data_IF_497308375675
#
_entry.id   IF_497308375675
#
_cell.length_a   1.000
_cell.length_b   1.000
_cell.length_c   1.000
_cell.angle_alpha   90.00
_cell.angle_beta   90.00
_cell.angle_gamma   90.00
#
_symmetry.space_group_name_H-M   'P 1'
#
loop_
_entity.id
_entity.type
_entity.pdbx_description
1 polymer ?
#
# COMPACT_ATOMS: atom_id res chain seq x y z
N UNK A 1 -22.39 4.66 10.63
CA UNK A 1 -21.05 4.73 10.32
C UNK A 1 -21.05 6.76 9.96
N UNK A 2 -20.49 7.18 10.59
CA UNK A 2 -20.42 8.87 9.93
C UNK A 2 -18.95 8.97 10.02
N UNK A 3 -18.17 9.63 8.96
CA UNK A 3 -16.96 9.94 9.60
C UNK A 3 -16.93 11.64 10.23
N UNK A 4 -15.63 11.94 10.90
CA UNK A 4 -15.51 13.02 11.91
C UNK A 4 -15.71 14.30 11.05
N UNK A 5 -15.51 14.50 9.86
CA UNK A 5 -15.57 15.73 8.98
C UNK A 5 -15.71 15.72 7.61
N UNK A 6 -15.72 16.74 6.79
CA UNK A 6 -15.58 16.96 5.25
C UNK A 6 -14.28 16.57 4.97
N UNK A 7 -13.02 17.01 6.16
CA UNK A 7 -11.58 16.67 5.90
C UNK A 7 -11.62 14.96 5.78
N UNK A 8 -11.71 14.27 6.42
CA UNK A 8 -12.02 12.58 5.93
C UNK A 8 -12.36 12.02 5.18
N UNK A 9 -13.60 12.75 4.93
CA UNK A 9 -14.71 11.97 3.24
C UNK A 9 -13.81 12.44 2.00
N UNK A 10 -13.08 14.00 2.02
CA UNK A 10 -12.09 14.16 0.55
C UNK A 10 -10.90 13.36 0.77
N UNK A 11 -10.48 12.91 2.10
CA UNK A 11 -9.32 11.81 2.21
C UNK A 11 -9.62 10.57 1.34
N UNK A 12 -11.11 9.98 2.18
CA UNK A 12 -11.28 9.00 1.57
C UNK A 12 -11.40 9.20 0.29
N UNK A 13 -12.32 9.99 -0.24
CA UNK A 13 -12.72 9.90 -2.01
C UNK A 13 -11.37 10.28 -2.22
N UNK A 14 -10.05 10.76 -2.35
CA UNK A 14 -9.02 10.77 -2.67
C UNK A 14 -8.52 9.44 -2.89
N UNK A 15 -8.21 8.89 -1.99
CA UNK A 15 -7.90 7.40 -1.61
C UNK A 15 -8.30 6.38 -2.98
N UNK A 16 -10.14 6.77 -2.52
CA UNK A 16 -10.93 5.61 -3.36
C UNK A 16 -10.61 5.29 -5.03
N UNK A 17 -10.17 7.15 -5.30
CA UNK A 17 -10.31 7.51 -6.52
C UNK A 17 -8.84 7.05 -7.32
N UNK A 18 -7.89 6.91 -6.28
CA UNK A 18 -6.55 6.56 -6.27
C UNK A 18 -6.56 4.60 -6.86
N UNK A 19 -7.31 3.84 -6.05
CA UNK A 19 -7.57 2.64 -6.10
C UNK A 19 -8.18 2.36 -7.28
N UNK A 20 -9.46 3.31 -7.83
CA UNK A 20 -10.45 2.91 -8.80
C UNK A 20 -9.46 3.62 -10.03
N UNK A 21 -8.08 4.06 -10.04
CA UNK A 21 -7.66 4.13 -11.33
C UNK A 21 -6.88 3.03 -11.78
N UNK A 22 -6.29 2.01 -10.91
CA UNK A 22 -5.81 0.90 -10.92
C UNK A 22 -6.80 -0.32 -11.26
N UNK A 23 -7.36 -0.59 -10.76
CA UNK A 23 -8.69 -1.70 -10.60
C UNK A 23 -10.17 -0.67 -10.86
N UNK A 24 -11.04 -1.11 -11.70
CA UNK A 24 -12.12 -0.31 -11.63
C UNK A 24 -13.04 -1.28 -10.77
N UNK A 25 -12.94 -2.77 -10.65
CA UNK A 25 -13.57 -3.47 -9.69
C UNK A 25 -12.79 -3.93 -8.24
N UNK A 26 -11.92 -2.42 -8.29
CA UNK A 26 -11.63 -2.51 -6.66
C UNK A 26 -12.13 -2.64 -5.52
N UNK A 27 -12.59 -3.49 -4.44
CA UNK A 27 -13.26 -3.54 -3.62
C UNK A 27 -12.28 -3.29 -2.44
N UNK A 28 -12.89 -2.46 -1.06
CA UNK A 28 -11.93 -2.24 0.04
C UNK A 28 -12.84 -2.95 0.82
N UNK A 29 -12.44 -3.39 2.09
CA UNK A 29 -12.28 -3.67 3.49
C UNK A 29 -12.51 -2.47 4.76
N UNK A 30 -13.57 -2.55 4.95
CA UNK A 30 -13.96 -1.80 6.08
C UNK A 30 -13.64 -2.14 7.33
N UNK A 31 -12.99 -1.80 8.58
CA UNK A 31 -12.84 -1.94 9.59
C UNK A 31 -12.83 -0.83 10.58
N UNK A 32 -13.82 -1.10 11.48
CA UNK A 32 -14.02 0.02 12.70
C UNK A 32 -13.37 -0.80 13.91
N UNK A 33 -12.95 0.28 14.43
CA UNK A 33 -12.27 0.21 15.94
C UNK A 33 -12.08 1.60 17.04
N UNK A 34 -12.99 1.46 17.66
CA UNK A 34 -13.55 3.04 18.53
C UNK A 34 -13.66 3.89 17.36
N UNK A 35 -13.16 5.28 17.93
CA UNK A 35 -13.33 6.34 16.90
C UNK A 35 -12.72 6.54 15.64
N UNK A 36 -12.14 5.20 15.39
CA UNK A 36 -11.39 5.23 14.32
C UNK A 36 -11.86 4.33 13.27
N UNK A 37 -11.99 4.46 11.62
CA UNK A 37 -11.96 3.15 10.70
C UNK A 37 -10.69 2.98 9.88
N UNK A 38 -10.72 1.79 9.38
CA UNK A 38 -9.49 1.52 8.74
C UNK A 38 -10.10 1.07 7.49
N UNK A 39 -9.55 1.66 6.15
CA UNK A 39 -10.19 1.44 4.92
C UNK A 39 -8.79 0.57 3.90
N UNK A 40 -9.04 -0.68 4.44
CA UNK A 40 -7.95 -1.43 3.46
C UNK A 40 -8.56 -1.69 2.00
N UNK A 41 -7.14 -1.21 0.83
CA UNK A 41 -7.83 -2.07 -0.27
C UNK A 41 -6.89 -2.37 -0.89
N UNK A 42 -6.70 -3.16 -1.98
CA UNK A 42 -5.46 -4.24 -2.68
C UNK A 42 -4.96 -3.78 -3.84
N UNK A 43 -4.19 -2.63 -4.28
CA UNK A 43 -4.01 -2.49 -5.58
C UNK A 43 -3.08 -3.89 -6.13
N UNK A 44 -2.86 -3.36 -7.86
CA UNK A 44 -2.20 -4.55 -8.32
C UNK A 44 -0.84 -4.45 -8.17
N UNK A 45 -0.19 -4.33 -7.20
CA UNK A 45 1.32 -4.01 -6.24
C UNK A 45 1.81 -5.41 -5.34
N UNK A 46 0.67 -6.20 -5.26
CA UNK A 46 0.82 -7.48 -4.14
C UNK A 46 1.04 -6.94 -3.26
N UNK A 47 0.38 -6.26 -2.90
CA UNK A 47 0.40 -5.11 -1.43
C UNK A 47 -1.00 -4.90 -0.52
N UNK A 48 -0.91 -5.00 0.38
CA UNK A 48 -2.55 -4.12 1.03
C UNK A 48 -2.32 -2.31 1.34
N UNK A 49 -2.82 -1.81 1.09
CA UNK A 49 -2.96 0.09 1.74
C UNK A 49 -4.20 0.18 2.70
N UNK A 50 -3.71 0.61 3.46
CA UNK A 50 -4.43 1.35 5.14
C UNK A 50 -4.77 2.49 4.28
N UNK A 51 -5.89 3.35 4.73
CA UNK A 51 -6.08 4.31 5.26
C UNK A 51 -6.76 4.73 6.92
N UNK A 52 -6.38 5.54 7.78
CA UNK A 52 -6.97 5.56 8.78
C UNK A 52 -7.93 6.53 8.93
N UNK A 53 -9.29 6.66 8.97
CA UNK A 53 -10.30 7.89 9.50
C UNK A 53 -10.31 7.81 10.59
N UNK A 54 -10.73 9.45 11.06
CA UNK A 54 -11.26 9.45 12.50
C UNK A 54 -12.94 9.16 11.64
N UNK A 55 -13.72 9.29 13.05
CA UNK A 55 -14.92 8.47 13.02
C UNK A 55 -15.76 9.55 14.00
N UNK A 56 -16.93 10.49 13.77
CA UNK A 56 -17.77 10.91 14.62
C UNK A 56 -17.93 10.16 15.67
N UNK A 57 -18.03 11.00 17.12
CA UNK A 57 -18.26 10.36 18.11
C UNK A 57 -19.25 9.62 18.90
N UNK A 58 -20.85 9.94 17.96
CA UNK A 58 -22.18 9.68 17.55
C UNK A 58 -22.15 8.27 16.92
N UNK A 59 -21.05 8.00 16.07
CA UNK A 59 -21.15 6.96 15.07
C UNK A 59 -20.30 5.63 15.19
N UNK A 60 -19.92 5.44 16.40
CA UNK A 60 -19.06 4.09 16.88
C UNK A 60 -19.64 3.03 16.19
N UNK A 61 -19.37 2.27 14.96
CA UNK A 61 -20.06 1.22 14.46
C UNK A 61 -19.97 -0.20 15.30
N UNK A 62 -21.13 -0.39 15.43
CA UNK A 62 -21.29 -1.79 15.52
C UNK A 62 -20.84 -3.29 14.98
N UNK A 63 -20.23 -3.94 15.16
CA UNK A 63 -18.96 -4.92 14.84
C UNK A 63 -20.11 -5.63 13.59
N UNK A 64 -19.86 -5.59 12.17
CA UNK A 64 -19.97 -5.76 11.44
C UNK A 64 -19.63 -7.14 10.50
N UNK A 65 -20.57 -8.18 11.38
CA UNK A 65 -19.98 -9.50 10.24
C UNK A 65 -20.63 -9.77 9.28
N UNK A 66 -19.46 -9.83 8.12
CA UNK A 66 -19.48 -10.46 6.86
C UNK A 66 -19.64 -9.26 5.92
N UNK A 67 -18.46 -9.80 4.86
CA UNK A 67 -18.46 -9.19 3.34
C UNK A 67 -17.55 -10.16 2.99
N UNK A 68 -18.08 -11.04 2.14
CA UNK A 68 -18.29 -12.31 1.40
C UNK A 68 -16.92 -12.17 0.51
N UNK A 69 -16.80 -11.00 0.13
CA UNK A 69 -16.32 -10.21 -1.37
C UNK A 69 -14.40 -10.71 -0.94
N UNK A 70 -14.23 -10.42 0.34
CA UNK A 70 -12.75 -9.87 0.47
C UNK A 70 -11.74 -11.50 0.33
N UNK A 71 -10.88 -11.82 -0.18
CA UNK A 71 -9.96 -13.59 -0.02
C UNK A 71 -8.54 -12.84 0.86
N UNK A 72 -8.60 -13.00 1.64
CA UNK A 72 -7.04 -13.33 2.54
C UNK A 72 -7.09 -12.14 3.47
N UNK A 73 -6.10 -12.79 4.17
CA UNK A 73 -5.44 -12.73 6.17
C UNK A 73 -5.58 -10.52 6.02
N UNK A 74 -6.30 -10.26 6.52
CA UNK A 74 -5.89 -8.81 7.13
C UNK A 74 -4.46 -9.02 7.83
N UNK A 75 -3.25 -8.13 8.01
CA UNK A 75 -2.53 -8.17 9.11
C UNK A 75 -2.64 -8.11 10.47
N UNK A 76 -1.49 -8.72 11.01
CA UNK A 76 -2.19 -8.47 12.51
C UNK A 76 -2.20 -7.32 13.04
N UNK A 77 -3.21 -6.89 14.29
CA UNK A 77 -3.78 -5.80 14.65
C UNK A 77 -2.77 -5.42 15.60
N UNK A 78 -2.14 -6.49 16.39
CA UNK A 78 -0.67 -5.84 17.37
C UNK A 78 0.31 -6.82 17.12
N UNK A 79 1.05 -6.58 17.68
CA UNK A 79 2.63 -6.82 17.85
C UNK A 79 3.39 -6.36 16.81
N UNK A 80 3.42 -4.88 16.11
CA UNK A 80 4.26 -4.76 15.43
C UNK A 80 5.46 -4.13 16.13
N UNK A 81 6.60 -4.46 15.69
CA UNK A 81 7.62 -3.91 16.05
C UNK A 81 7.85 -2.79 15.21
N UNK A 82 8.94 -1.84 15.93
CA UNK A 82 9.79 -0.96 14.96
C UNK A 82 11.13 -1.73 14.41
N UNK A 83 11.24 -1.32 13.08
CA UNK A 83 12.52 -1.79 12.37
C UNK A 83 13.28 -0.35 12.45
N UNK A 84 13.02 1.10 11.95
CA UNK A 84 13.30 2.08 11.78
C UNK A 84 12.43 2.82 11.09
N UNK A 85 13.34 4.19 10.60
CA UNK A 85 12.79 5.14 9.49
C UNK A 85 13.33 5.30 8.54
N UNK A 86 12.88 5.71 7.75
CA UNK A 86 13.54 6.09 6.05
C UNK A 86 12.78 7.46 5.71
N UNK A 87 13.60 8.38 5.52
CA UNK A 87 13.25 9.71 4.55
C UNK A 87 12.10 9.45 3.45
N UNK A 88 10.98 10.31 3.40
CA UNK A 88 10.10 10.38 1.84
C UNK A 88 10.85 10.43 0.95
N UNK A 89 11.69 10.76 0.73
CA UNK A 89 12.93 11.17 -0.21
C UNK A 89 13.46 10.11 -0.52
N UNK A 90 13.84 9.24 0.18
CA UNK A 90 14.41 7.58 -0.20
C UNK A 90 13.84 6.72 -0.62
N UNK A 91 12.65 6.58 -0.28
CA UNK A 91 11.09 5.99 -0.30
C UNK A 91 10.75 5.79 -2.28
N UNK A 92 10.29 7.95 -1.85
CA UNK A 92 10.46 8.23 -3.07
C UNK A 92 11.05 7.88 -4.73
N UNK A 93 12.46 7.89 -4.44
CA UNK A 93 13.59 7.81 -5.34
C UNK A 93 13.77 6.63 -5.69
N UNK A 94 13.52 5.81 -4.69
CA UNK A 94 13.72 4.13 -5.11
C UNK A 94 12.16 3.59 -6.03
N UNK A 95 11.54 4.19 -5.63
CA UNK A 95 10.22 3.98 -6.51
C UNK A 95 10.28 4.79 -8.08
N UNK A 96 10.85 6.13 -8.15
CA UNK A 96 10.96 6.63 -9.68
C UNK A 96 12.27 5.78 -10.00
N UNK A 97 13.07 5.57 -9.27
CA UNK A 97 14.37 4.74 -10.27
C UNK A 97 13.98 3.01 -10.50
N UNK A 98 12.93 2.42 -9.95
CA UNK A 98 12.54 1.14 -10.57
C UNK A 98 11.58 1.39 -11.43
N UNK A 99 10.89 2.27 -11.88
CA UNK A 99 9.73 3.19 -12.54
C UNK A 99 10.77 3.21 -13.71
N UNK A 100 11.61 4.13 -13.70
CA UNK A 100 12.37 4.11 -14.85
C UNK A 100 13.06 2.89 -15.51
N UNK A 101 13.74 2.25 -14.24
CA UNK A 101 14.25 1.24 -15.09
C UNK A 101 13.05 -0.21 -15.33
N UNK A 102 12.09 -0.03 -14.85
CA UNK A 102 10.84 -1.33 -15.42
C UNK A 102 11.09 -0.39 -16.73
N UNK A 103 10.47 0.47 -17.46
CA UNK A 103 10.21 0.78 -18.89
C UNK A 103 11.24 0.60 -19.69
N UNK A 104 12.34 1.02 -19.15
CA UNK A 104 13.70 0.87 -20.09
C UNK A 104 13.83 -0.59 -20.50
N UNK A 105 13.97 -1.67 -19.71
CA UNK A 105 13.91 -3.18 -19.86
C UNK A 105 12.74 -3.43 -20.46
N UNK A 106 11.39 -3.07 -19.94
CA UNK A 106 10.41 -3.74 -20.86
C UNK A 106 10.16 -2.89 -22.48
N UNK A 107 11.07 -1.88 -22.80
CA UNK A 107 11.03 -1.24 -24.20
C UNK A 107 12.47 -2.32 -24.84
N UNK A 108 13.34 -2.74 -23.95
CA UNK A 108 14.58 -3.36 -24.38
C UNK A 108 14.05 -4.88 -25.09
N UNK A 109 13.18 -5.19 -24.34
CA UNK A 109 12.32 -6.72 -25.02
C UNK A 109 12.06 -6.70 -26.79
N UNK A 110 12.90 -7.92 -27.42
CA UNK A 110 12.45 -7.94 -28.68
C UNK A 110 10.65 -8.01 -29.07
N UNK A 111 10.32 -7.35 -30.12
CA UNK A 111 9.26 -7.72 -30.50
C UNK A 111 8.50 -9.31 -30.18
N UNK A 112 8.99 -10.02 -30.99
CA UNK A 112 9.43 -11.70 -31.04
C UNK A 112 9.33 -12.28 -29.39
N UNK A 113 9.80 -11.58 -28.42
CA UNK A 113 9.80 -12.29 -27.33
C UNK A 113 9.04 -11.18 -26.31
N UNK A 114 8.37 -10.36 -26.36
CA UNK A 114 7.33 -9.62 -26.02
C UNK A 114 6.22 -9.81 -25.34
N UNK A 115 6.24 -11.09 -24.72
CA UNK A 115 5.48 -11.70 -23.83
C UNK A 115 4.78 -10.82 -22.60
N UNK A 116 3.67 -11.22 -21.76
CA UNK A 116 2.86 -10.94 -20.37
C UNK A 116 3.94 -11.13 -19.56
N UNK A 117 4.41 -12.71 -19.77
CA UNK A 117 5.65 -13.38 -18.66
C UNK A 117 7.03 -12.63 -18.95
N UNK A 118 6.98 -12.19 -20.02
CA UNK A 118 8.57 -12.06 -19.69
C UNK A 118 8.74 -10.26 -19.38
N UNK A 119 7.50 -9.58 -19.72
CA UNK A 119 7.10 -8.64 -19.13
C UNK A 119 7.24 -8.54 -17.46
N UNK A 120 6.45 -9.49 -16.80
CA UNK A 120 6.18 -9.91 -15.56
C UNK A 120 7.18 -10.20 -14.79
N UNK A 121 8.12 -11.00 -15.72
CA UNK A 121 9.33 -11.22 -15.11
C UNK A 121 10.26 -10.10 -14.58
N UNK A 122 10.15 -9.32 -15.51
CA UNK A 122 11.21 -8.40 -15.72
C UNK A 122 10.45 -7.37 -14.05
N UNK A 123 9.39 -7.42 -14.03
CA UNK A 123 8.65 -6.82 -13.15
C UNK A 123 9.01 -7.52 -11.59
N UNK A 124 8.77 -8.20 -11.42
CA UNK A 124 9.65 -9.17 -10.24
C UNK A 124 10.71 -8.97 -10.32
N UNK A 125 11.46 -9.11 -10.96
CA UNK A 125 12.87 -8.70 -10.38
C UNK A 125 13.86 -7.44 -10.05
N UNK A 126 12.66 -6.17 -10.29
CA UNK A 126 12.69 -4.71 -9.82
C UNK A 126 11.88 -4.47 -8.70
N UNK A 127 11.01 -5.20 -8.34
CA UNK A 127 10.10 -4.73 -7.66
C UNK A 127 10.15 -5.67 -6.25
N UNK A 128 10.97 -6.96 -6.56
CA UNK A 128 11.04 -7.54 -4.91
C UNK A 128 12.51 -7.66 -4.57
N UNK A 129 13.50 -6.44 -4.94
CA UNK A 129 14.67 -5.70 -4.65
C UNK A 129 14.57 -5.26 -3.15
N UNK A 130 15.19 -5.82 -2.45
CA UNK A 130 15.36 -4.80 -1.04
C UNK A 130 15.43 -3.42 -1.30
N UNK A 131 15.22 -2.31 -0.75
CA UNK A 131 15.12 -1.54 -0.29
C UNK A 131 16.18 -1.21 1.39
N UNK A 132 16.72 0.05 1.51
CA UNK A 132 16.60 -0.37 3.21
C UNK A 132 15.44 -0.74 4.27
N UNK A 133 16.12 -1.16 5.42
CA UNK A 133 15.30 -1.85 6.66
C UNK A 133 14.28 -3.06 6.04
N UNK A 134 15.19 -3.83 4.47
CA UNK A 134 14.13 -4.88 4.27
C UNK A 134 12.77 -4.29 3.66
N UNK A 135 12.36 -3.61 3.43
CA UNK A 135 11.26 -3.21 2.68
C UNK A 135 11.40 -3.35 0.93
N UNK A 136 10.62 -4.23 0.09
CA UNK A 136 11.00 -4.28 -1.24
C UNK A 136 10.42 -3.16 -1.88
N UNK A 137 10.96 -2.85 -2.90
CA UNK A 137 11.20 -1.73 -3.83
C UNK A 137 9.36 -1.51 -4.44
N UNK A 138 8.74 -2.73 -4.35
CA UNK A 138 6.72 -2.73 -4.49
C UNK A 138 6.66 -1.51 -3.72
N UNK A 139 6.80 -1.57 -1.94
CA UNK A 139 6.37 -0.94 -0.86
C UNK A 139 6.20 0.38 -1.55
N UNK A 140 7.48 1.26 -2.14
CA UNK A 140 7.38 2.04 -2.34
C UNK A 140 6.69 2.31 -3.21
N UNK A 141 6.83 1.84 -4.38
CA UNK A 141 6.08 1.79 -5.71
C UNK A 141 4.47 2.11 -5.22
N UNK A 142 4.11 1.43 -4.55
CA UNK A 142 2.58 1.57 -4.57
C UNK A 142 2.42 2.67 -3.00
N UNK A 143 3.26 3.04 -2.09
CA UNK A 143 3.00 4.23 -1.42
C UNK A 143 2.99 5.39 -2.01
N UNK A 144 3.86 5.52 -3.15
CA UNK A 144 4.06 6.78 -4.13
C UNK A 144 2.51 6.86 -4.97
N UNK A 145 2.52 5.34 -5.73
CA UNK A 145 1.23 4.92 -6.69
C UNK A 145 -0.31 5.64 -5.95
N UNK A 146 -0.22 5.33 -4.79
CA UNK A 146 -1.38 5.71 -4.13
C UNK A 146 -1.33 7.13 -3.27
N UNK A 147 -0.15 7.95 -2.98
CA UNK A 147 0.24 9.39 -2.88
C UNK A 147 0.31 8.97 -0.89
N UNK A 148 0.77 8.02 -0.42
CA UNK A 148 0.86 8.16 1.11
C UNK A 148 2.33 8.86 0.98
N UNK A 149 2.88 8.94 0.65
CA UNK A 149 4.23 9.81 0.54
C UNK A 149 4.08 11.29 1.08
N UNK A 150 2.61 11.79 0.16
CA UNK A 150 2.96 13.23 -0.01
C UNK A 150 3.88 14.18 -0.66
N UNK A 151 3.86 15.96 -0.63
CA UNK A 151 4.73 16.59 -1.15
C UNK A 151 6.06 16.60 -0.12
N UNK A 152 6.15 16.67 1.17
CA UNK A 152 7.02 16.83 2.55
C UNK A 152 8.38 15.82 2.71
N UNK A 153 9.42 16.27 1.34
CA UNK A 153 10.66 15.15 1.12
C UNK A 153 11.11 14.85 2.22
N UNK A 154 11.28 16.23 3.44
CA UNK A 154 11.80 15.72 4.63
C UNK A 154 11.13 15.05 5.67
N UNK A 155 10.28 14.78 5.72
CA UNK A 155 9.35 14.03 6.32
C UNK A 155 9.43 12.60 6.50
N UNK A 156 9.70 11.75 7.61
CA UNK A 156 9.84 10.42 7.93
C UNK A 156 8.89 9.23 7.80
N UNK A 157 9.16 8.10 7.40
CA UNK A 157 8.52 7.36 6.84
C UNK A 157 8.58 6.14 8.24
N UNK A 158 7.79 5.75 8.78
CA UNK A 158 8.14 4.48 9.84
C UNK A 158 8.26 2.89 8.88
N UNK A 159 9.23 2.18 9.61
CA UNK A 159 8.98 0.63 9.10
C UNK A 159 8.65 -0.02 10.36
N UNK A 160 7.93 -0.74 10.03
CA UNK A 160 7.22 -1.50 11.44
C UNK A 160 7.23 -3.09 10.88
N UNK A 161 7.58 -4.09 11.43
CA UNK A 161 7.17 -5.51 11.44
C UNK A 161 6.48 -6.46 12.32
N UNK A 162 5.74 -7.44 12.26
CA UNK A 162 5.40 -8.42 12.77
C UNK A 162 5.15 -10.08 12.24
N UNK A 163 5.77 -10.70 13.15
CA UNK A 163 6.14 -11.79 12.25
C UNK A 163 6.55 -11.90 10.65
N UNK A 164 5.72 -12.60 9.67
CA UNK A 164 5.84 -12.31 8.91
C UNK A 164 5.73 -11.08 7.74
N UNK A 165 5.20 -10.03 8.27
CA UNK A 165 4.40 -9.06 8.01
C UNK A 165 5.52 -7.76 8.00
N UNK A 166 5.57 -7.06 7.15
CA UNK A 166 6.60 -5.34 6.92
C UNK A 166 5.16 -4.51 6.99
N UNK A 167 5.10 -3.27 7.45
CA UNK A 167 4.61 -2.15 7.24
C UNK A 167 5.32 -0.92 7.07
N UNK A 168 4.83 0.25 5.89
CA UNK A 168 5.41 1.40 5.95
C UNK A 168 4.69 1.81 6.24
N UNK A 169 4.30 3.10 7.30
CA UNK A 169 3.67 3.81 7.88
C UNK A 169 4.23 5.21 6.87
N UNK A 170 3.64 6.01 6.05
CA UNK A 170 4.05 6.93 5.32
C UNK A 170 2.95 8.17 5.95
N UNK A 171 3.49 9.20 5.60
CA UNK A 171 2.52 10.46 6.21
C UNK A 171 0.90 10.36 6.04
N UNK A 172 0.54 9.94 5.00
CA UNK A 172 -0.81 10.16 4.18
C UNK A 172 -1.36 8.25 4.18
N UNK A 173 -0.62 7.84 4.48
CA UNK A 173 -1.33 6.44 4.85
C UNK A 173 0.10 4.97 4.80
N UNK A 174 -0.62 4.14 5.30
CA UNK A 174 0.38 2.55 5.25
C UNK A 174 -0.03 1.35 4.40
N UNK A 175 1.33 1.17 3.77
CA UNK A 175 1.36 0.08 3.23
C UNK A 175 2.06 -1.10 3.84
N UNK A 176 1.14 -2.36 3.62
CA UNK A 176 1.35 -3.52 4.19
C UNK A 176 1.38 -4.37 3.48
N UNK A 177 2.29 -5.61 3.73
CA UNK A 177 2.93 -6.91 2.62
C UNK A 177 3.23 -8.21 3.64
N UNK A 178 3.37 -8.72 3.02
CA UNK A 178 4.02 -10.17 3.45
C UNK A 178 4.95 -10.53 3.27
N UNK A 179 6.23 -11.21 3.75
CA UNK A 179 7.19 -11.12 3.57
C UNK A 179 7.62 -12.71 3.49
N UNK A 180 8.35 -13.11 2.35
CA UNK A 180 8.66 -14.40 1.75
C UNK A 180 6.88 -14.95 1.01
N UNK A 181 6.31 -13.97 0.34
CA UNK A 181 5.15 -14.34 -0.40
C UNK A 181 5.70 -14.64 -2.07
N UNK A 182 6.53 -14.93 -2.70
CA UNK A 182 6.16 -15.69 -3.49
C UNK A 182 5.05 -16.03 -4.30
N UNK A 183 4.31 -15.77 -4.71
CA UNK A 183 2.86 -16.55 -5.73
C UNK A 183 2.42 -17.76 -4.53
N UNK A 184 1.02 -17.07 -4.32
CA UNK A 184 0.04 -18.11 -3.81
C UNK A 184 -1.11 -17.80 -5.34
#
# INVERSE_FOLDING_TARGET
MALAGPDEAADLGGYLTRLLRFDKAAAVRVVASGAAVGVYGRPPFDVLTLRTLALAAEALPRPLAGATAWTGFLPPRTGWQPVGELPVAEVETAALAAIGEFKQRAETIPDRERTRAAVDRVAAEIWDRPLSLGLPVRAAHAARAMGFLGPAQSAATAVRSAGRWLRLDAPYGTIVLRTGSGLL
#
